data_IF_532447257341
#
_entry.id   IF_532447257341
#
_cell.length_a   1.000
_cell.length_b   1.000
_cell.length_c   1.000
_cell.angle_alpha   90.00
_cell.angle_beta   90.00
_cell.angle_gamma   90.00
#
_symmetry.space_group_name_H-M   'P 1'
#
loop_
_entity.id
_entity.type
_entity.pdbx_description
1 polymer ?
#
# COMPACT_ATOMS: atom_id res chain seq x y z
N UNK A 1 -61.70 14.13 -13.53
CA UNK A 1 -60.78 13.14 -13.04
C UNK A 1 -59.87 13.24 -12.07
N UNK A 2 -59.72 12.60 -11.12
CA UNK A 2 -59.05 12.66 -9.97
C UNK A 2 -57.65 12.32 -10.24
N UNK A 3 -56.61 13.81 -10.21
CA UNK A 3 -54.95 13.09 -9.48
C UNK A 3 -54.40 13.34 -8.60
N UNK A 4 -54.18 11.77 -8.17
CA UNK A 4 -53.58 11.48 -6.70
C UNK A 4 -51.75 12.00 -6.88
N UNK A 5 -51.50 12.95 -6.03
CA UNK A 5 -50.19 13.33 -6.05
C UNK A 5 -49.42 12.03 -5.21
N UNK A 6 -48.31 11.79 -6.19
CA UNK A 6 -47.46 10.42 -5.35
C UNK A 6 -46.40 11.03 -4.78
N UNK A 7 -46.29 11.25 -3.79
CA UNK A 7 -45.43 11.58 -2.63
C UNK A 7 -44.00 11.41 -2.98
N UNK A 8 -43.66 9.83 -3.59
CA UNK A 8 -42.54 8.84 -3.68
C UNK A 8 -42.03 9.24 -5.45
N UNK A 9 -43.26 9.87 -5.97
CA UNK A 9 -42.64 9.91 -7.82
C UNK A 9 -41.12 10.12 -7.88
N UNK A 10 -40.49 10.69 -7.17
CA UNK A 10 -38.80 10.64 -7.21
C UNK A 10 -38.00 11.04 -5.74
N UNK A 11 -37.92 9.93 -5.65
CA UNK A 11 -37.10 9.19 -4.44
C UNK A 11 -35.71 8.76 -5.28
N UNK A 12 -34.42 9.44 -4.97
CA UNK A 12 -32.97 9.37 -5.46
C UNK A 12 -32.01 8.32 -4.06
N UNK A 13 -31.84 7.62 -4.51
CA UNK A 13 -31.18 6.67 -3.08
C UNK A 13 -29.82 6.68 -4.01
N UNK A 14 -28.94 7.24 -3.30
CA UNK A 14 -27.62 6.76 -3.77
C UNK A 14 -26.59 5.78 -3.00
N UNK A 15 -25.88 4.91 -3.73
CA UNK A 15 -24.90 3.89 -2.96
C UNK A 15 -23.70 4.42 -3.85
N UNK A 16 -22.56 4.55 -2.58
CA UNK A 16 -21.42 4.66 -3.25
C UNK A 16 -20.59 2.91 -2.35
N UNK A 17 -20.27 2.53 -3.55
CA UNK A 17 -19.20 1.16 -3.30
C UNK A 17 -17.83 1.63 -3.83
N UNK A 18 -17.14 1.82 -2.55
CA UNK A 18 -15.53 1.71 -3.11
C UNK A 18 -15.17 0.10 -2.91
N UNK A 19 -14.34 -0.38 -4.10
CA UNK A 19 -13.61 -1.70 -4.40
C UNK A 19 -12.14 -0.97 -3.52
N UNK A 20 -12.31 -1.88 -2.53
CA UNK A 20 -10.86 -2.36 -2.10
C UNK A 20 -9.90 -3.33 -2.72
N UNK A 21 -8.96 -2.86 -3.60
CA UNK A 21 -7.99 -3.63 -4.03
C UNK A 21 -7.11 -4.71 -3.51
N UNK A 22 -7.22 -5.59 -3.33
CA UNK A 22 -6.47 -6.45 -2.58
C UNK A 22 -5.58 -6.77 -2.92
N UNK A 23 -4.12 -6.91 -2.26
CA UNK A 23 -3.06 -7.43 -2.94
C UNK A 23 -2.96 -8.85 -3.03
N UNK A 24 -2.33 -8.96 -4.54
CA UNK A 24 -2.17 -9.94 -5.20
C UNK A 24 -0.70 -10.55 -5.29
N UNK A 25 -0.26 -9.89 -4.89
CA UNK A 25 1.55 -10.17 -4.69
C UNK A 25 2.73 -9.92 -3.30
N UNK A 26 3.31 -10.75 -3.19
CA UNK A 26 3.74 -10.91 -1.63
C UNK A 26 5.55 -9.48 -2.30
N UNK A 27 5.43 -8.78 -1.22
CA UNK A 27 6.62 -8.01 -1.29
C UNK A 27 7.90 -9.01 -1.25
N UNK A 28 8.93 -8.67 -2.52
CA UNK A 28 10.44 -9.36 -2.68
C UNK A 28 11.53 -8.01 -2.40
N UNK A 29 12.40 -8.42 -1.35
CA UNK A 29 13.54 -7.50 -1.04
C UNK A 29 14.16 -7.91 -2.29
N UNK A 30 15.08 -7.03 -2.54
CA UNK A 30 16.06 -6.43 -4.33
C UNK A 30 17.12 -7.74 -3.35
N UNK A 31 17.40 -7.95 -2.21
CA UNK A 31 18.44 -8.75 -2.00
C UNK A 31 18.19 -9.87 -1.63
N UNK A 32 18.79 -11.36 -1.40
CA UNK A 32 18.18 -12.50 -0.64
C UNK A 32 18.90 -12.43 0.41
N UNK A 33 20.32 -11.67 0.44
CA UNK A 33 20.58 -11.45 1.80
C UNK A 33 21.54 -10.56 1.91
N UNK A 34 21.65 -9.84 3.33
CA UNK A 34 22.18 -8.30 3.63
C UNK A 34 23.22 -8.35 4.79
N UNK A 35 24.23 -8.19 5.24
CA UNK A 35 25.37 -8.24 5.81
C UNK A 35 25.87 -6.55 6.42
N UNK A 36 25.40 -6.85 7.71
CA UNK A 36 25.46 -5.22 8.77
C UNK A 36 26.61 -5.38 9.20
N UNK A 37 27.44 -4.12 10.07
CA UNK A 37 28.12 -4.14 11.31
C UNK A 37 27.08 -3.39 12.21
N UNK A 38 27.13 -3.62 13.64
CA UNK A 38 26.64 -2.92 14.54
C UNK A 38 27.23 -3.12 15.61
N UNK A 39 28.56 -1.62 15.82
CA UNK A 39 29.19 -1.28 16.77
C UNK A 39 28.64 -1.34 18.21
N UNK A 40 26.78 -0.95 18.10
CA UNK A 40 26.75 -0.95 19.77
C UNK A 40 25.54 -0.52 19.67
N UNK A 41 24.77 -1.44 21.26
CA UNK A 41 23.21 -1.34 21.18
C UNK A 41 22.57 -0.05 21.15
N UNK A 42 21.80 0.20 20.11
CA UNK A 42 21.03 0.99 19.84
C UNK A 42 21.49 2.15 18.53
N UNK A 43 22.39 1.30 18.37
CA UNK A 43 23.01 1.95 16.93
C UNK A 43 22.56 1.68 15.84
N UNK A 44 22.85 2.61 14.54
CA UNK A 44 22.28 1.98 13.28
C UNK A 44 22.95 1.36 12.83
N UNK A 45 22.71 0.20 11.95
CA UNK A 45 23.13 -0.85 11.46
C UNK A 45 23.98 -0.14 9.77
N UNK A 46 25.11 -0.53 9.58
CA UNK A 46 25.67 0.14 8.63
C UNK A 46 26.15 -1.24 7.39
N UNK A 47 26.55 -0.62 6.33
CA UNK A 47 26.74 -1.11 5.49
C UNK A 47 28.25 -1.65 5.53
N UNK A 48 28.92 -2.83 5.77
CA UNK A 48 30.67 -3.25 5.71
C UNK A 48 31.32 -2.89 4.88
N UNK A 49 30.93 -2.39 3.66
CA UNK A 49 31.83 -2.15 2.31
C UNK A 49 31.92 -0.39 2.36
N UNK A 50 31.02 0.07 2.72
CA UNK A 50 31.16 1.30 2.37
C UNK A 50 30.54 2.55 4.49
N UNK A 51 30.14 1.79 5.37
CA UNK A 51 30.26 2.24 6.50
C UNK A 51 29.00 3.59 6.13
N UNK A 52 28.10 3.33 5.33
CA UNK A 52 26.93 4.08 5.29
C UNK A 52 25.60 3.09 6.19
N UNK A 53 24.50 3.56 6.63
CA UNK A 53 23.22 3.08 6.91
C UNK A 53 23.31 1.93 6.04
N UNK A 54 22.87 0.71 6.37
CA UNK A 54 22.45 -0.41 5.81
C UNK A 54 21.05 -0.08 5.42
N UNK A 55 20.72 -0.08 3.95
CA UNK A 55 19.30 -0.14 3.21
C UNK A 55 18.91 -1.39 3.03
N UNK A 56 17.58 -2.31 3.30
CA UNK A 56 16.50 -3.08 3.02
C UNK A 56 15.66 -2.48 2.25
N UNK A 57 15.64 -2.74 1.05
CA UNK A 57 14.95 -2.24 -0.05
C UNK A 57 14.15 -3.50 -0.42
N UNK A 58 12.51 -3.65 -0.59
CA UNK A 58 11.64 -4.18 -1.31
C UNK A 58 10.94 -3.66 -2.09
N UNK A 59 10.50 -4.68 -3.00
CA UNK A 59 9.22 -4.00 -4.53
C UNK A 59 8.24 -4.66 -4.37
N UNK A 60 6.60 -4.08 -4.58
CA UNK A 60 5.80 -4.78 -4.23
C UNK A 60 5.33 -4.48 -5.80
N UNK A 61 4.41 -5.40 -6.29
CA UNK A 61 3.89 -5.53 -7.74
C UNK A 61 2.79 -4.92 -8.14
N UNK A 62 2.44 -4.67 -7.22
CA UNK A 62 0.72 -4.67 -7.33
C UNK A 62 0.95 -3.03 -6.74
N UNK A 63 2.21 -2.06 -6.51
CA UNK A 63 2.57 -0.66 -6.91
C UNK A 63 3.39 -0.07 -8.03
N UNK A 64 3.83 -0.79 -8.65
CA UNK A 64 4.14 -0.91 -9.91
C UNK A 64 3.16 0.18 -11.14
N UNK A 65 1.67 -0.10 -11.16
CA UNK A 65 0.80 0.26 -11.99
C UNK A 65 0.52 1.99 -12.07
N UNK A 66 0.91 2.57 -11.07
CA UNK A 66 0.67 4.08 -10.36
C UNK A 66 1.70 4.98 -11.03
N UNK A 67 1.21 5.15 -12.87
CA UNK A 67 1.97 5.48 -13.83
C UNK A 67 1.21 6.08 -14.90
#
# INVERSE_FOLDING_TARGET
>A
AAQRTNTHQFSTTSVLINVTVKSLHALQFQRPEYEALITSTGSMAVDPKNNQPLQILATDDDYSATG
#
